data_IF_785003081647
#
_entry.id   IF_785003081647
#
_cell.length_a   1.000
_cell.length_b   1.000
_cell.length_c   1.000
_cell.angle_alpha   90.00
_cell.angle_beta   90.00
_cell.angle_gamma   90.00
#
_symmetry.space_group_name_H-M   'P 1'
#
loop_
_entity.id
_entity.type
_entity.pdbx_description
1 polymer ?
#
# COMPACT_ATOMS: atom_id res chain seq x y z
N UNK A 1 -0.58 -18.25 -8.58
CA UNK A 1 -2.45 -18.46 -7.76
C UNK A 1 -2.81 -17.46 -7.77
N UNK A 2 -4.23 -17.51 -8.38
CA UNK A 2 -5.11 -16.53 -9.07
C UNK A 2 -5.51 -16.09 -7.90
N UNK A 3 -5.42 -14.40 -7.66
CA UNK A 3 -5.48 -13.31 -7.35
C UNK A 3 -6.58 -12.36 -8.03
N UNK A 4 -7.15 -11.81 -7.52
CA UNK A 4 -8.61 -10.48 -7.51
C UNK A 4 -7.96 -9.40 -6.73
N UNK A 5 -7.99 -7.79 -7.53
CA UNK A 5 -7.72 -6.91 -6.78
C UNK A 5 -8.88 -6.41 -7.10
N UNK A 6 -9.50 -5.63 -5.75
CA UNK A 6 -10.55 -4.56 -5.46
C UNK A 6 -10.12 -3.52 -4.33
N UNK A 7 -11.08 -2.53 -4.63
CA UNK A 7 -10.95 -1.77 -4.08
C UNK A 7 -11.52 -1.99 -1.67
N UNK A 8 -10.84 -1.48 -1.36
CA UNK A 8 -11.25 -2.35 0.08
C UNK A 8 -12.05 -1.60 0.54
N UNK A 9 -13.08 -2.19 1.16
CA UNK A 9 -14.31 -1.94 2.15
C UNK A 9 -14.01 -1.92 3.79
N UNK A 10 -14.45 -1.19 4.25
CA UNK A 10 -14.56 -1.23 5.71
C UNK A 10 -14.89 -2.43 6.61
N UNK A 11 -15.29 -3.40 5.62
CA UNK A 11 -15.35 -4.96 6.57
C UNK A 11 -13.37 -5.66 6.23
N UNK A 12 -12.86 -5.14 5.31
CA UNK A 12 -11.83 -5.43 5.65
C UNK A 12 -11.02 -5.49 6.65
N UNK A 13 -11.49 -4.61 7.45
CA UNK A 13 -10.49 -3.50 8.51
C UNK A 13 -9.81 -5.06 9.43
N UNK A 14 -10.63 -6.25 9.85
CA UNK A 14 -9.79 -7.12 10.93
C UNK A 14 -8.92 -7.88 9.71
N UNK A 15 -9.39 -8.42 8.84
CA UNK A 15 -8.30 -8.97 7.69
C UNK A 15 -6.88 -8.01 7.68
N UNK A 16 -6.89 -7.01 7.29
CA UNK A 16 -5.77 -6.63 7.44
C UNK A 16 -4.83 -5.62 8.48
N UNK A 17 -5.75 -6.19 9.63
CA UNK A 17 -5.28 -5.96 11.01
C UNK A 17 -4.07 -7.19 10.85
N UNK A 18 -4.96 -8.31 11.08
CA UNK A 18 -4.26 -9.56 10.92
C UNK A 18 -3.02 -9.51 9.85
N UNK A 19 -3.31 -9.16 8.59
CA UNK A 19 -1.75 -9.19 7.59
C UNK A 19 -1.01 -8.03 8.55
N UNK A 20 -1.36 -7.23 9.05
CA UNK A 20 -0.07 -5.76 9.75
C UNK A 20 0.64 -6.40 10.23
N UNK A 21 -0.06 -7.14 11.42
CA UNK A 21 0.75 -8.42 12.52
C UNK A 21 1.22 -9.34 12.11
N UNK A 22 0.82 -10.20 11.01
CA UNK A 22 2.05 -11.28 10.41
C UNK A 22 3.08 -10.79 9.39
N UNK A 23 2.93 -9.34 8.75
CA UNK A 23 4.32 -8.74 8.62
C UNK A 23 5.54 -8.39 9.75
N UNK A 24 4.64 -8.07 11.25
CA UNK A 24 5.56 -7.88 12.38
C UNK A 24 6.55 -7.08 12.34
N UNK A 25 6.50 -5.74 11.43
CA UNK A 25 7.28 -4.35 11.68
C UNK A 25 6.54 -3.33 12.34
N UNK A 26 5.52 -3.51 13.09
CA UNK A 26 4.77 -3.07 13.54
C UNK A 26 4.34 -3.19 15.20
N UNK A 27 4.88 -2.46 16.11
CA UNK A 27 5.01 -2.70 17.38
C UNK A 27 3.15 -2.92 17.77
N UNK A 28 2.80 -1.75 17.72
CA UNK A 28 1.48 -1.63 17.92
C UNK A 28 0.70 -2.77 17.66
N UNK A 29 0.98 -3.60 16.30
CA UNK A 29 0.28 -4.65 15.83
C UNK A 29 1.10 -5.59 16.25
N UNK A 30 1.82 -5.90 16.57
CA UNK A 30 2.38 -6.91 17.18
C UNK A 30 1.72 -7.52 18.89
N UNK A 31 2.18 -6.40 19.47
CA UNK A 31 1.39 -6.24 20.99
C UNK A 31 -0.04 -6.60 21.46
N UNK A 32 -0.81 -5.46 20.35
CA UNK A 32 -1.90 -4.57 20.31
C UNK A 32 -3.49 -6.27 19.96
N UNK A 33 -4.24 -5.54 20.83
CA UNK A 33 -5.11 -6.54 20.89
C UNK A 33 -6.00 -6.66 19.63
N UNK A 34 -6.08 -7.79 18.82
CA UNK A 34 -6.80 -7.70 17.49
C UNK A 34 -7.89 -6.89 17.06
N UNK A 35 -8.74 -7.14 18.26
CA UNK A 35 -10.32 -6.40 17.90
C UNK A 35 -9.89 -4.89 17.88
N UNK A 36 -9.17 -4.40 19.03
CA UNK A 36 -8.86 -3.01 19.39
C UNK A 36 -8.25 -2.68 17.74
N UNK A 37 -7.60 -3.15 17.42
CA UNK A 37 -6.51 -3.26 16.34
C UNK A 37 -7.57 -2.94 14.90
N UNK A 38 -8.55 -4.19 14.76
CA UNK A 38 -9.25 -3.65 13.86
C UNK A 38 -10.14 -2.80 13.51
N UNK A 39 -10.64 -1.91 15.10
CA UNK A 39 -11.25 -0.74 15.00
C UNK A 39 -10.75 0.07 14.71
N UNK A 40 -9.44 0.79 14.74
CA UNK A 40 -8.46 1.54 14.43
C UNK A 40 -8.23 1.24 13.06
N UNK A 41 -7.77 0.36 12.22
CA UNK A 41 -8.16 0.05 10.65
C UNK A 41 -8.92 0.53 10.21
N UNK A 42 -10.30 0.05 10.69
CA UNK A 42 -11.65 0.72 10.50
C UNK A 42 -11.78 1.69 10.33
N UNK A 43 -11.82 2.78 11.17
CA UNK A 43 -11.42 4.07 11.18
C UNK A 43 -10.58 5.01 10.23
N UNK A 44 -9.31 4.60 10.02
CA UNK A 44 -8.70 4.87 8.95
C UNK A 44 -8.77 4.62 7.60
N UNK A 45 -9.50 3.36 7.34
CA UNK A 45 -10.17 3.20 6.19
C UNK A 45 -10.98 4.46 5.93
N UNK A 46 -12.05 4.33 7.07
CA UNK A 46 -13.21 5.17 6.48
C UNK A 46 -12.84 6.61 6.05
N UNK A 47 -11.88 7.00 6.82
CA UNK A 47 -11.11 8.50 6.69
C UNK A 47 -10.73 8.53 4.82
N UNK A 48 -10.04 7.30 4.60
CA UNK A 48 -9.51 6.70 3.40
C UNK A 48 -10.30 7.08 2.10
N UNK A 49 -11.87 6.17 2.49
CA UNK A 49 -12.78 6.57 1.88
C UNK A 49 -13.60 7.10 1.43
N UNK A 50 -13.36 8.43 2.57
CA UNK A 50 -14.18 9.90 2.82
C UNK A 50 -14.31 10.38 1.61
N UNK A 51 -13.80 10.23 0.63
CA UNK A 51 -13.22 11.19 -0.25
C UNK A 51 -12.23 10.78 -1.56
N UNK A 52 -12.32 11.25 -2.45
CA UNK A 52 -11.36 11.00 -3.99
C UNK A 52 -9.70 11.31 -3.91
N UNK A 53 -9.50 11.52 -2.28
CA UNK A 53 -8.02 12.09 -2.50
C UNK A 53 -7.66 10.51 -1.94
N UNK A 54 -7.61 9.43 -1.48
CA UNK A 54 -7.43 7.96 -1.90
C UNK A 54 -7.71 7.08 -2.63
N UNK A 55 -6.51 5.89 -2.63
CA UNK A 55 -7.35 4.74 -3.08
C UNK A 55 -6.50 3.84 -2.24
N UNK A 56 -7.43 2.86 -1.87
CA UNK A 56 -7.41 1.63 -1.10
C UNK A 56 -7.50 0.35 -1.60
N UNK A 57 -6.42 -0.66 -2.23
CA UNK A 57 -6.87 -1.82 -2.86
C UNK A 57 -6.56 -3.19 -1.95
N UNK A 58 -7.16 -4.37 -2.27
CA UNK A 58 -7.27 -5.30 -1.81
C UNK A 58 -6.90 -6.56 -2.60
N UNK A 59 -5.87 -7.35 -2.16
CA UNK A 59 -5.46 -8.68 -2.91
C UNK A 59 -6.20 -9.62 -2.44
N UNK A 60 -7.56 -10.44 -3.18
CA UNK A 60 -7.61 -11.51 -2.41
C UNK A 60 -6.81 -12.82 -3.19
N UNK A 61 -7.26 -14.06 -2.42
CA UNK A 61 -6.90 -14.95 -3.25
C UNK A 61 -8.37 -15.65 -3.36
N UNK A 62 -8.16 -16.90 -3.98
CA UNK A 62 -9.86 -17.25 -4.28
C UNK A 62 -10.90 -18.39 -3.58
N UNK A 63 -9.83 -18.07 -2.18
CA UNK A 63 -11.25 -18.36 -0.69
C UNK A 63 -11.40 -17.44 -0.26
N UNK A 64 -11.13 -15.71 -1.13
CA UNK A 64 -11.94 -14.52 -0.28
C UNK A 64 -10.54 -14.16 0.94
N UNK A 65 -9.60 -14.74 1.06
CA UNK A 65 -8.38 -14.20 1.93
C UNK A 65 -7.68 -13.31 1.31
N UNK A 66 -7.67 -11.98 2.23
CA UNK A 66 -6.27 -10.90 1.33
C UNK A 66 -5.18 -11.31 2.12
N UNK A 67 -4.39 -11.51 0.53
CA UNK A 67 -3.43 -11.61 0.33
C UNK A 67 -2.26 -10.26 0.79
N UNK A 68 -2.92 -9.11 0.68
CA UNK A 68 -2.06 -7.95 0.21
C UNK A 68 -3.13 -7.05 0.22
N UNK A 69 -2.47 -5.88 0.41
CA UNK A 69 -2.97 -4.22 0.08
C UNK A 69 -2.02 -3.61 -0.53
N UNK A 70 -2.57 -2.17 -1.05
CA UNK A 70 -1.79 -1.04 -0.83
C UNK A 70 -2.93 0.05 -0.69
N UNK A 71 -2.62 1.19 -0.14
CA UNK A 71 -2.89 2.81 0.00
C UNK A 71 -1.59 3.65 -1.12
N UNK A 72 -2.63 4.19 -1.83
CA UNK A 72 -2.19 5.33 -2.51
C UNK A 72 -2.82 6.50 -2.51
N UNK A 73 -1.56 7.91 -2.01
CA UNK A 73 -2.56 9.24 -2.50
C UNK A 73 -2.27 9.86 -3.13
N UNK A 74 -3.85 10.17 -4.08
CA UNK A 74 -3.12 11.00 -5.14
C UNK A 74 -3.33 12.91 -4.68
N UNK A 75 -1.80 13.34 -5.39
CA UNK A 75 -1.75 14.92 -4.44
C UNK A 75 -1.56 15.63 -5.78
N UNK A 76 -2.43 16.97 -5.86
CA UNK A 76 -2.26 17.87 -6.57
C UNK A 76 -1.37 18.75 -6.30
N UNK A 77 0.17 18.63 -6.52
CA UNK A 77 1.20 19.31 -6.30
C UNK A 77 0.84 20.70 -7.40
N UNK A 78 1.06 22.08 -6.78
CA UNK A 78 0.72 23.14 -7.69
C UNK A 78 1.69 23.34 -8.69
N UNK A 79 3.05 22.34 -9.22
CA UNK A 79 3.92 23.19 -9.95
C UNK A 79 3.96 22.14 -10.90
N UNK A 80 2.97 20.90 -10.75
CA UNK A 80 2.79 19.94 -12.13
C UNK A 80 1.92 19.81 -12.62
N UNK A 81 1.86 19.40 -13.78
CA UNK A 81 0.13 19.34 -15.19
C UNK A 81 -0.73 18.50 -14.55
N UNK A 82 -0.04 17.31 -13.55
CA UNK A 82 -1.12 16.33 -13.32
C UNK A 82 -0.68 15.95 -11.51
N UNK A 83 -1.80 15.27 -10.76
CA UNK A 83 -1.09 14.66 -9.90
C UNK A 83 -0.40 13.72 -9.74
N UNK A 84 0.47 13.72 -8.30
CA UNK A 84 1.26 12.39 -8.15
C UNK A 84 0.25 11.51 -7.38
N UNK A 85 0.64 10.17 -8.09
CA UNK A 85 -0.06 9.01 -6.67
C UNK A 85 1.14 8.97 -5.77
N UNK A 86 1.09 9.28 -4.52
CA UNK A 86 2.29 8.66 -3.64
C UNK A 86 1.33 7.06 -3.18
N UNK A 87 2.17 6.24 -3.16
CA UNK A 87 2.08 4.97 -2.46
C UNK A 87 2.41 4.77 -1.15
N UNK A 88 2.06 5.14 -0.08
CA UNK A 88 2.47 5.00 1.31
C UNK A 88 2.05 3.68 1.84
N UNK A 89 1.88 2.50 1.29
CA UNK A 89 1.71 1.56 2.06
C UNK A 89 1.42 0.42 0.79
N UNK A 90 2.25 -0.68 1.04
CA UNK A 90 2.66 -1.46 -0.04
C UNK A 90 2.90 -3.29 0.71
N UNK A 91 1.85 -4.07 0.80
CA UNK A 91 2.20 -5.09 1.80
C UNK A 91 1.50 -6.30 1.46
N UNK A 92 2.53 -7.82 1.38
CA UNK A 92 2.09 -8.86 0.77
C UNK A 92 2.14 -10.15 2.07
N UNK A 93 1.37 -11.00 2.34
CA UNK A 93 1.39 -11.49 3.55
C UNK A 93 2.75 -12.24 3.23
N UNK A 94 3.23 -13.24 4.41
CA UNK A 94 4.38 -13.90 4.19
C UNK A 94 4.47 -15.01 3.17
N UNK A 95 3.03 -15.56 3.47
CA UNK A 95 2.51 -17.30 2.42
C UNK A 95 2.22 -16.76 1.14
N UNK A 96 2.07 -15.38 0.30
CA UNK A 96 1.71 -15.23 -0.89
C UNK A 96 2.93 -13.87 -1.73
N UNK A 97 4.34 -14.16 -0.67
CA UNK A 97 5.18 -13.52 -1.13
C UNK A 97 5.69 -14.51 -2.58
N UNK A 98 6.32 -13.67 -3.41
CA UNK A 98 7.16 -14.29 -4.66
C UNK A 98 5.59 -15.11 -5.83
N UNK A 99 4.44 -14.68 -5.43
CA UNK A 99 3.64 -15.37 -6.41
C UNK A 99 2.56 -13.91 -7.27
N UNK A 100 3.92 -12.97 -7.67
CA UNK A 100 3.22 -11.65 -8.23
C UNK A 100 2.48 -10.58 -7.44
N UNK A 101 1.81 -11.53 -6.09
CA UNK A 101 0.76 -10.32 -5.21
C UNK A 101 1.01 -8.62 -5.67
N UNK A 102 2.10 -8.21 -5.13
CA UNK A 102 2.84 -7.13 -5.21
C UNK A 102 2.97 -6.30 -6.20
N UNK A 103 3.06 -6.97 -7.62
CA UNK A 103 3.45 -6.55 -8.80
C UNK A 103 1.77 -6.65 -9.65
N UNK A 104 0.92 -7.17 -9.10
CA UNK A 104 -0.56 -7.45 -9.53
C UNK A 104 -1.03 -5.76 -9.07
N UNK A 105 -0.83 -5.60 -7.44
CA UNK A 105 -1.35 -4.37 -6.57
C UNK A 105 -0.59 -2.89 -7.42
N UNK A 106 0.52 -2.99 -8.23
CA UNK A 106 1.19 -1.64 -8.84
C UNK A 106 0.49 -1.72 -10.44
N UNK A 107 0.45 -2.52 -11.11
CA UNK A 107 -0.54 -2.47 -11.88
C UNK A 107 -1.95 -1.81 -11.74
N UNK A 108 -2.60 -2.58 -10.85
CA UNK A 108 -3.88 -1.81 -10.49
C UNK A 108 -3.86 0.18 -9.81
N UNK A 109 -2.64 0.38 -9.36
CA UNK A 109 -2.37 1.46 -9.15
C UNK A 109 -1.90 2.23 -10.45
N UNK A 110 -1.16 1.39 -11.17
CA UNK A 110 -0.68 2.27 -12.43
C UNK A 110 -1.93 2.55 -13.56
N UNK A 111 -3.00 1.21 -13.43
CA UNK A 111 -4.03 1.41 -14.27
C UNK A 111 -4.99 3.01 -13.64
N UNK A 112 -5.28 3.20 -12.41
CA UNK A 112 -5.85 4.27 -11.75
C UNK A 112 -5.48 5.51 -11.54
N UNK A 113 -3.88 5.76 -11.70
CA UNK A 113 -2.96 6.97 -11.75
C UNK A 113 -3.33 7.65 -13.15
N UNK A 114 -3.19 6.66 -14.43
CA UNK A 114 -3.44 7.06 -15.68
C UNK A 114 -4.88 7.59 -15.66
N UNK A 115 -5.83 6.92 -15.47
CA UNK A 115 -7.04 7.37 -15.41
C UNK A 115 -7.27 8.49 -14.71
N UNK A 116 -6.75 9.08 -13.94
CA UNK A 116 -7.00 10.20 -13.05
C UNK A 116 -5.98 11.02 -13.72
N UNK A 117 -5.23 10.66 -14.49
CA UNK A 117 -4.12 11.85 -15.16
C UNK A 117 -3.11 11.78 -14.43
N UNK A 118 -2.43 11.45 -13.58
CA UNK A 118 -1.18 11.53 -13.20
C UNK A 118 0.15 11.73 -13.59
N UNK A 119 1.09 12.22 -13.33
CA UNK A 119 2.07 13.17 -14.20
C UNK A 119 2.71 11.67 -13.76
N UNK A 120 3.30 11.16 -12.46
CA UNK A 120 4.01 10.26 -11.80
C UNK A 120 3.60 9.69 -10.28
N UNK A 121 3.87 8.10 -10.74
CA UNK A 121 3.56 7.96 -9.00
C UNK A 121 5.49 8.09 -8.57
N UNK A 122 5.09 7.73 -7.08
CA UNK A 122 6.28 7.73 -6.48
C UNK A 122 6.07 6.85 -4.78
N UNK A 123 7.21 6.36 -4.52
CA UNK A 123 7.13 5.43 -3.47
C UNK A 123 8.13 5.93 -1.87
N UNK A 124 8.69 5.66 -1.21
CA UNK A 124 9.64 5.43 -0.13
C UNK A 124 9.93 3.91 -0.03
N UNK A 125 10.52 3.44 -0.41
CA UNK A 125 11.12 1.91 -0.18
C UNK A 125 12.65 2.01 1.36
N UNK A 126 12.21 1.70 2.28
CA UNK A 126 13.36 1.34 3.27
C UNK A 126 14.84 0.28 2.37
N UNK A 127 15.74 0.97 2.85
CA UNK A 127 17.23 -0.09 1.89
C UNK A 127 17.30 -1.13 2.57
N UNK A 128 17.19 -1.14 4.06
CA UNK A 128 17.38 -2.42 5.03
C UNK A 128 16.16 -3.67 4.45
N UNK A 129 15.40 -3.36 3.80
CA UNK A 129 13.86 -3.97 3.12
C UNK A 129 14.12 -4.86 2.28
N UNK A 130 13.96 -6.28 2.38
CA UNK A 130 14.14 -7.19 1.47
C UNK A 130 13.70 -7.34 -0.19
N UNK A 131 12.62 -6.18 -0.15
CA UNK A 131 11.65 -5.35 -1.17
C UNK A 131 12.93 -4.73 -1.56
N UNK A 132 13.65 -3.69 -1.27
CA UNK A 132 14.89 -3.08 -1.96
C UNK A 132 16.05 -4.09 -2.39
N UNK A 133 16.40 -4.67 -1.52
CA UNK A 133 17.52 -5.15 -1.67
C UNK A 133 17.58 -6.13 -2.97
N UNK A 134 16.08 -7.12 -3.52
CA UNK A 134 15.87 -7.77 -4.18
C UNK A 134 15.48 -6.99 -5.71
N UNK A 135 15.05 -5.48 -5.56
CA UNK A 135 15.53 -4.29 -6.31
C UNK A 135 13.45 -4.69 -7.42
N UNK A 136 12.66 -4.87 -5.95
CA UNK A 136 11.44 -5.07 -6.70
C UNK A 136 11.45 -4.55 -7.69
N UNK A 137 11.23 -2.70 -7.17
CA UNK A 137 10.68 -1.85 -7.80
C UNK A 137 11.22 -1.37 -9.40
N UNK A 138 12.87 -1.52 -8.64
CA UNK A 138 13.52 -1.70 -10.14
C UNK A 138 12.71 -2.54 -11.03
N UNK A 139 12.55 -3.36 -10.73
CA UNK A 139 12.18 -4.88 -11.70
C UNK A 139 10.80 -4.48 -12.29
N UNK A 140 10.44 -3.55 -11.71
CA UNK A 140 8.58 -3.26 -12.04
C UNK A 140 8.76 -2.00 -12.49
N UNK A 141 9.63 -1.59 -13.17
CA UNK A 141 10.13 -0.60 -13.83
C UNK A 141 10.31 0.74 -13.58
N UNK A 142 10.63 0.66 -12.16
CA UNK A 142 10.32 2.28 -11.33
C UNK A 142 12.14 2.44 -11.53
N UNK A 143 12.23 4.27 -11.13
CA UNK A 143 13.71 4.16 -11.19
C UNK A 143 14.11 4.67 -9.41
N UNK A 144 14.89 4.69 -8.71
CA UNK A 144 14.94 5.23 -7.76
C UNK A 144 15.57 6.70 -8.02
N UNK A 145 15.77 7.55 -6.78
CA UNK A 145 16.04 8.82 -7.53
C UNK A 145 16.87 9.13 -6.20
N UNK A 146 18.33 9.36 -6.95
CA UNK A 146 19.58 9.49 -6.53
C UNK A 146 20.05 10.80 -5.72
N UNK A 147 18.91 11.99 -6.04
CA UNK A 147 19.08 13.30 -5.98
C UNK A 147 17.89 13.89 -4.68
N UNK A 148 16.71 12.39 -4.45
CA UNK A 148 15.82 12.81 -3.38
C UNK A 148 16.90 12.07 -1.79
N UNK A 149 16.47 12.99 -0.83
CA UNK A 149 16.01 12.27 0.49
C UNK A 149 15.09 12.28 1.19
N UNK A 150 14.78 11.39 2.00
CA UNK A 150 13.33 11.58 2.92
C UNK A 150 13.95 11.83 3.96
N UNK A 151 12.81 12.98 4.76
CA UNK A 151 12.77 13.34 5.94
C UNK A 151 11.53 13.20 6.67
N UNK A 152 12.02 12.75 7.67
CA UNK A 152 11.06 12.64 9.06
C UNK A 152 11.28 13.14 10.24
N UNK A 153 10.14 13.88 10.54
CA UNK A 153 9.99 14.79 12.30
C UNK A 153 9.02 14.48 13.01
N UNK A 154 9.43 13.48 13.92
CA UNK A 154 8.61 12.72 14.62
C UNK A 154 8.01 13.80 15.88
N UNK A 155 6.28 13.69 16.02
CA UNK A 155 5.87 14.84 16.87
C UNK A 155 5.18 13.78 18.08
N UNK A 156 5.70 14.48 18.92
CA UNK A 156 5.33 13.82 20.51
C UNK A 156 4.09 14.04 21.02
#
# INVERSE_FOLDING_TARGET
MEISIRKASLDDARELALLLRGIGWFEAFNSGQIDELAVRVRNHLQQCLANESHSTFVAEDPTGVIAGYSSVHWLPYLFMSGPEGFVSELFVSEGARGQGVGRELLRVIESEARARGCQRLSLTNLRDRESYQRQFYVKAGWRERAEAANFIYTLS
#
